data_IF_603027794926
#
_entry.id   IF_603027794926
#
_cell.length_a   1.000
_cell.length_b   1.000
_cell.length_c   1.000
_cell.angle_alpha   90.00
_cell.angle_beta   90.00
_cell.angle_gamma   90.00
#
_symmetry.space_group_name_H-M   'P 1'
#
loop_
_entity.id
_entity.type
_entity.pdbx_description
1 polymer ?
#
# COMPACT_ATOMS: atom_id res chain seq x y z
N UNK A 1 35.27 13.87 10.08
CA UNK A 1 34.52 13.40 10.57
C UNK A 1 32.84 13.27 10.45
N UNK A 2 32.75 11.73 9.66
CA UNK A 2 31.82 11.42 8.62
C UNK A 2 31.76 10.08 8.70
N UNK A 3 30.83 9.35 9.93
CA UNK A 3 30.72 8.44 10.30
C UNK A 3 29.80 8.04 11.74
N UNK A 4 28.85 8.89 11.63
CA UNK A 4 27.38 9.07 12.87
C UNK A 4 26.37 9.46 12.32
N UNK A 5 26.01 9.46 11.31
CA UNK A 5 24.64 9.95 10.53
C UNK A 5 23.90 8.87 9.71
N UNK A 6 24.39 8.13 9.33
CA UNK A 6 23.76 6.45 8.88
C UNK A 6 23.07 5.85 9.99
N UNK A 7 23.57 5.40 11.22
CA UNK A 7 22.88 4.29 11.98
C UNK A 7 21.83 5.12 12.35
N UNK A 8 21.33 6.58 12.53
CA UNK A 8 19.78 6.41 12.69
C UNK A 8 18.62 6.57 12.00
N UNK A 9 18.48 6.37 10.44
CA UNK A 9 17.87 6.06 9.99
C UNK A 9 17.41 4.51 9.73
N UNK A 10 18.38 3.46 10.11
CA UNK A 10 18.44 2.11 10.09
C UNK A 10 17.16 1.54 11.22
N UNK A 11 17.24 2.91 12.51
CA UNK A 11 16.30 2.09 13.39
C UNK A 11 14.80 2.59 13.67
N UNK A 12 14.77 3.99 12.69
CA UNK A 12 13.06 4.62 12.57
C UNK A 12 12.59 3.78 11.28
N UNK A 13 12.98 2.63 10.50
CA UNK A 13 12.46 2.35 9.93
C UNK A 13 11.47 0.79 10.82
N UNK A 14 12.65 0.16 11.55
CA UNK A 14 12.31 -1.05 12.45
C UNK A 14 11.07 -0.52 13.56
N UNK A 15 10.52 0.66 13.70
CA UNK A 15 9.83 1.03 14.71
C UNK A 15 8.59 1.29 14.17
N UNK A 16 7.87 1.27 13.18
CA UNK A 16 6.92 1.85 12.70
C UNK A 16 6.17 0.18 12.06
N UNK A 17 4.85 -0.15 12.92
CA UNK A 17 4.05 -1.03 12.60
C UNK A 17 3.41 -0.40 11.52
N UNK A 18 3.69 -1.74 10.62
CA UNK A 18 2.72 -1.23 9.95
C UNK A 18 0.98 -1.98 9.67
N UNK A 19 0.67 -2.00 10.81
CA UNK A 19 -0.44 -3.32 11.07
C UNK A 19 -0.64 -4.06 10.33
N UNK A 20 0.44 -4.87 9.53
CA UNK A 20 0.19 -6.40 9.37
C UNK A 20 1.00 -6.98 9.22
N UNK A 21 1.41 -8.37 9.29
CA UNK A 21 2.53 -9.30 9.37
C UNK A 21 3.14 -9.80 8.18
N UNK A 22 4.17 -8.48 7.91
CA UNK A 22 5.02 -8.50 6.49
C UNK A 22 6.21 -9.76 6.59
N UNK A 23 6.31 -10.53 8.42
CA UNK A 23 7.69 -11.15 7.99
C UNK A 23 7.45 -12.66 7.79
N UNK A 24 8.35 -13.17 7.05
CA UNK A 24 7.97 -14.90 6.51
C UNK A 24 6.95 -15.05 5.75
N UNK A 25 6.69 -13.81 4.91
CA UNK A 25 5.50 -13.83 3.98
C UNK A 25 6.46 -13.74 2.31
N UNK A 26 6.07 -14.91 1.72
CA UNK A 26 6.93 -15.48 0.23
C UNK A 26 5.60 -15.03 -0.55
N UNK A 27 6.28 -14.18 -1.42
CA UNK A 27 5.06 -13.65 -2.68
C UNK A 27 5.80 -14.55 -4.01
N UNK A 28 4.57 -15.03 -4.35
CA UNK A 28 5.08 -15.37 -6.17
C UNK A 28 4.00 -14.79 -7.25
N UNK A 29 4.61 -14.43 -8.81
CA UNK A 29 4.11 -13.64 -9.44
C UNK A 29 2.96 -15.40 -10.10
N UNK A 30 1.99 -14.98 -10.11
CA UNK A 30 1.27 -15.99 -10.40
C UNK A 30 1.08 -15.95 -11.94
N UNK A 31 0.83 -17.25 -12.23
CA UNK A 31 0.12 -17.78 -14.28
C UNK A 31 -0.97 -18.07 -14.46
N UNK A 32 -1.71 -17.58 -15.27
CA UNK A 32 -3.16 -18.00 -15.41
C UNK A 32 -3.31 -19.19 -15.03
N UNK A 33 -2.49 -20.33 -16.08
CA UNK A 33 -2.39 -21.52 -16.00
C UNK A 33 -2.97 -22.15 -14.10
N UNK A 34 -1.72 -21.94 -13.75
CA UNK A 34 -1.73 -22.22 -12.02
C UNK A 34 -2.91 -21.51 -11.79
N UNK A 35 -3.13 -20.44 -11.59
CA UNK A 35 -4.39 -19.75 -10.88
C UNK A 35 -6.22 -20.33 -11.62
N UNK A 36 -5.83 -21.08 -12.70
CA UNK A 36 -7.10 -22.09 -12.86
C UNK A 36 -7.15 -22.97 -11.99
N UNK A 37 -5.77 -23.54 -11.44
CA UNK A 37 -5.76 -24.80 -10.66
C UNK A 37 -5.37 -24.33 -9.11
N UNK A 38 -5.98 -23.01 -8.46
CA UNK A 38 -5.63 -22.25 -7.48
C UNK A 38 -5.90 -23.35 -6.32
N UNK A 39 -7.48 -23.77 -6.11
CA UNK A 39 -7.22 -25.12 -5.07
C UNK A 39 -6.71 -26.12 -4.89
N UNK A 40 -6.41 -26.39 -5.91
CA UNK A 40 -5.20 -27.65 -5.98
C UNK A 40 -3.70 -27.26 -5.61
N UNK A 41 -3.42 -26.27 -6.02
CA UNK A 41 -1.85 -26.39 -5.73
C UNK A 41 -2.01 -25.70 -3.99
N UNK A 42 -3.06 -25.19 -3.54
CA UNK A 42 -3.47 -24.31 -2.79
C UNK A 42 -2.89 -25.88 -1.91
N UNK A 43 -4.10 -26.68 -1.47
CA UNK A 43 -3.95 -28.01 -1.44
C UNK A 43 -2.68 -28.58 -1.49
N UNK A 44 -1.92 -28.82 -2.22
CA UNK A 44 -0.37 -29.25 -2.73
C UNK A 44 0.79 -28.60 -1.51
N UNK A 45 0.41 -27.06 -1.48
CA UNK A 45 1.26 -26.10 -0.95
C UNK A 45 0.78 -26.27 0.74
N UNK A 46 -0.26 -26.48 1.14
CA UNK A 46 -0.41 -26.17 2.56
C UNK A 46 -0.34 -27.91 3.24
N UNK A 47 0.28 -28.85 2.12
CA UNK A 47 0.62 -30.62 2.22
C UNK A 47 2.00 -30.01 3.32
N UNK A 48 2.47 -29.21 3.09
CA UNK A 48 3.99 -29.37 3.98
C UNK A 48 3.73 -28.37 5.15
N UNK A 49 4.46 -28.86 6.29
CA UNK A 49 4.12 -28.12 7.41
C UNK A 49 4.98 -26.71 7.70
N UNK A 50 5.90 -26.60 6.84
CA UNK A 50 6.97 -25.44 7.05
C UNK A 50 5.53 -24.31 6.25
N UNK A 51 4.32 -24.38 6.13
CA UNK A 51 3.51 -23.36 5.94
C UNK A 51 2.39 -23.39 6.25
N UNK A 52 2.01 -21.98 6.89
CA UNK A 52 0.68 -21.97 7.67
C UNK A 52 -0.62 -21.25 6.75
N UNK A 53 -0.33 -20.27 5.97
CA UNK A 53 -1.44 -20.64 5.04
C UNK A 53 -0.95 -19.82 3.53
N UNK A 54 -1.83 -20.09 2.44
CA UNK A 54 -1.55 -19.09 1.26
C UNK A 54 -2.77 -18.67 0.85
N UNK A 55 -2.72 -17.35 0.27
CA UNK A 55 -3.22 -16.67 -0.25
C UNK A 55 -3.65 -15.97 -1.43
N UNK A 56 -4.20 -15.39 -2.38
CA UNK A 56 -4.30 -14.64 -3.88
C UNK A 56 -4.50 -13.14 -3.34
N UNK A 57 -3.77 -12.56 -4.01
CA UNK A 57 -3.85 -11.07 -4.53
C UNK A 57 -3.62 -10.47 -5.95
N UNK A 58 -4.82 -9.56 -6.07
CA UNK A 58 -4.36 -8.44 -7.58
C UNK A 58 -3.07 -7.35 -7.56
N UNK A 59 -2.79 -7.45 -6.49
CA UNK A 59 -1.74 -5.93 -6.41
C UNK A 59 -1.03 -6.62 -5.24
N UNK A 60 0.72 -6.13 -4.75
CA UNK A 60 1.41 -6.29 -3.28
C UNK A 60 0.73 -5.54 -1.81
N UNK A 61 0.25 -5.77 -1.29
CA UNK A 61 0.34 -4.89 0.00
C UNK A 61 1.56 -4.16 0.72
N UNK A 62 1.34 -3.06 0.52
CA UNK A 62 2.51 -1.86 1.25
C UNK A 62 2.95 -0.91 -0.20
N UNK A 63 3.19 -1.52 -1.07
CA UNK A 63 2.68 -1.05 -2.50
C UNK A 63 1.72 0.50 -2.90
N UNK A 64 1.95 1.03 -4.31
CA UNK A 64 0.84 1.69 -4.80
C UNK A 64 -0.38 0.94 -5.28
N UNK A 65 -1.39 0.89 -4.74
CA UNK A 65 -2.76 0.26 -5.54
C UNK A 65 -3.61 0.71 -6.31
N UNK A 66 -4.02 -0.12 -7.12
CA UNK A 66 -5.33 0.14 -7.99
C UNK A 66 -6.42 0.83 -7.31
N UNK A 67 -7.30 1.98 -8.42
CA UNK A 67 -8.00 2.67 -7.63
C UNK A 67 -9.09 1.96 -8.29
N UNK A 68 -10.38 1.62 -7.47
CA UNK A 68 -12.00 0.98 -7.97
C UNK A 68 -12.73 2.48 -7.89
N UNK A 69 -14.10 2.13 -8.68
CA UNK A 69 -15.25 3.05 -8.62
C UNK A 69 -16.22 2.39 -7.38
N UNK A 70 -16.44 2.96 -6.61
CA UNK A 70 -17.98 3.34 -5.03
C UNK A 70 -18.45 4.21 -5.54
N UNK A 71 -19.56 4.01 -5.45
CA UNK A 71 -20.66 4.62 -5.07
C UNK A 71 -21.38 4.21 -3.79
N UNK A 72 -21.52 5.16 -3.08
CA UNK A 72 -22.38 4.83 -1.57
C UNK A 72 -23.06 5.57 -1.18
N UNK A 73 -24.08 4.94 -0.20
CA UNK A 73 -25.77 5.63 0.16
C UNK A 73 -25.29 7.25 0.19
N UNK A 74 -26.13 7.66 -0.04
CA UNK A 74 -26.18 9.27 0.15
C UNK A 74 -25.46 9.62 -1.18
N UNK A 75 -24.54 9.62 -1.89
CA UNK A 75 -24.26 9.55 -3.41
C UNK A 75 -25.29 10.26 -4.59
N UNK A 76 -25.06 10.99 -5.50
CA UNK A 76 -25.35 10.62 -6.40
C UNK A 76 -25.76 9.48 -7.04
N UNK A 77 -26.79 8.83 -7.87
CA UNK A 77 -26.88 7.88 -9.14
C UNK A 77 -26.07 8.01 -10.00
N UNK A 78 -24.76 7.36 -10.57
CA UNK A 78 -23.82 7.60 -11.41
C UNK A 78 -22.71 9.04 -11.32
N UNK A 79 -22.28 9.34 -9.70
CA UNK A 79 -21.24 9.88 -9.36
C UNK A 79 -20.47 8.76 -8.48
N UNK A 80 -19.37 8.38 -9.11
CA UNK A 80 -18.31 7.49 -8.76
C UNK A 80 -17.07 8.36 -7.68
N UNK A 81 -17.00 7.61 -6.89
CA UNK A 81 -15.49 7.98 -5.68
C UNK A 81 -14.29 6.19 -5.84
N UNK A 82 -13.04 7.51 -6.18
CA UNK A 82 -12.50 5.98 -7.04
C UNK A 82 -11.74 5.94 -5.23
N UNK A 83 -11.72 4.60 -4.85
CA UNK A 83 -11.29 4.19 -3.53
C UNK A 83 -9.91 3.28 -3.81
N UNK A 84 -8.80 3.29 -3.18
CA UNK A 84 -7.31 2.23 -3.87
C UNK A 84 -8.03 1.25 -2.78
N UNK A 85 -8.28 -0.07 -3.34
CA UNK A 85 -8.99 -1.51 -3.11
C UNK A 85 -8.08 -2.35 -3.73
N UNK A 86 -7.77 -3.46 -3.10
CA UNK A 86 -7.33 -5.22 -3.26
C UNK A 86 -8.05 -6.29 -3.10
N UNK A 87 -8.06 -7.21 -4.11
CA UNK A 87 -9.44 -7.92 -4.72
C UNK A 87 -8.29 -8.93 -4.36
N UNK A 88 -8.77 -9.71 -3.43
CA UNK A 88 -8.10 -10.65 -2.32
C UNK A 88 -9.08 -11.95 -2.09
N UNK A 89 -8.41 -13.15 -2.03
CA UNK A 89 -9.47 -14.37 -1.34
C UNK A 89 -9.71 -14.31 0.04
N UNK A 90 -10.48 -15.11 0.67
CA UNK A 90 -10.97 -15.51 2.19
C UNK A 90 -9.89 -15.67 2.72
N UNK A 91 -8.73 -16.12 2.53
CA UNK A 91 -7.96 -16.29 3.81
C UNK A 91 -6.64 -15.07 3.39
N UNK A 92 -7.40 -13.80 2.86
CA UNK A 92 -5.69 -13.01 2.95
C UNK A 92 -5.69 -12.48 4.49
N UNK A 93 -7.01 -12.10 4.95
CA UNK A 93 -6.90 -10.96 6.26
C UNK A 93 -6.29 -11.95 7.51
N UNK A 94 -6.72 -13.83 7.57
CA UNK A 94 -5.53 -14.19 8.43
C UNK A 94 -4.30 -14.40 7.63
N UNK A 95 -4.00 -14.15 6.58
CA UNK A 95 -2.57 -14.58 5.87
C UNK A 95 -1.87 -13.42 6.35
N UNK A 96 -2.29 -12.58 6.66
CA UNK A 96 -1.33 -10.97 6.56
C UNK A 96 -1.77 -10.44 8.25
N UNK A 97 -2.77 -11.41 9.00
CA UNK A 97 -2.39 -11.19 9.84
C UNK A 97 -3.23 -9.70 10.55
N UNK A 98 -3.95 -9.20 9.66
CA UNK A 98 -4.50 -8.33 9.86
C UNK A 98 -5.91 -8.53 10.71
N UNK A 99 -6.50 -6.87 11.65
CA UNK A 99 -7.23 -7.23 12.54
C UNK A 99 -8.26 -6.37 12.29
N UNK A 100 -9.66 -7.15 12.87
CA UNK A 100 -10.82 -6.77 12.74
C UNK A 100 -11.60 -5.90 13.99
N UNK A 101 -11.96 -4.95 13.63
CA UNK A 101 -12.07 -4.19 14.85
C UNK A 101 -14.06 -4.04 14.77
N UNK A 102 -14.77 -4.57 13.81
CA UNK A 102 -15.97 -4.72 13.63
C UNK A 102 -16.42 -5.83 12.77
N UNK A 103 -17.26 -6.71 12.91
CA UNK A 103 -17.75 -7.73 11.91
C UNK A 103 -17.23 -9.01 11.43
N UNK A 104 -16.93 -9.31 10.95
CA UNK A 104 -16.55 -10.74 9.96
C UNK A 104 -15.49 -10.61 8.97
N UNK A 105 -14.74 -11.38 8.94
CA UNK A 105 -14.00 -11.78 7.76
C UNK A 105 -14.51 -12.63 6.10
N UNK A 106 -14.03 -12.41 5.18
CA UNK A 106 -14.55 -13.37 4.73
C UNK A 106 -15.04 -14.51 4.82
N UNK A 107 -15.70 -15.27 4.12
CA UNK A 107 -16.04 -16.56 4.52
C UNK A 107 -16.81 -17.51 3.32
N UNK A 108 -15.56 -18.43 2.76
CA UNK A 108 -16.10 -19.40 1.22
C UNK A 108 -17.49 -20.15 1.82
N UNK A 109 -17.69 -20.20 2.84
CA UNK A 109 -19.11 -21.10 2.70
C UNK A 109 -20.54 -20.12 2.65
N UNK A 110 -20.17 -18.78 2.53
CA UNK A 110 -21.28 -17.65 2.29
C UNK A 110 -20.97 -17.40 0.71
N UNK A 111 -21.60 -17.95 0.36
CA UNK A 111 -21.92 -17.57 -0.95
C UNK A 111 -22.10 -16.51 -1.80
N UNK A 112 -22.56 -15.07 -1.28
CA UNK A 112 -23.09 -13.71 -1.53
C UNK A 112 -21.68 -13.19 -1.12
N UNK A 113 -20.51 -13.91 -0.37
CA UNK A 113 -19.17 -12.96 -0.33
C UNK A 113 -18.29 -12.79 -1.24
N UNK A 114 -18.39 -14.30 -2.21
CA UNK A 114 -17.21 -14.05 -3.52
C UNK A 114 -17.80 -13.22 -4.86
N UNK A 115 -18.88 -12.18 -4.48
CA UNK A 115 -19.59 -11.26 -5.74
C UNK A 115 -20.03 -9.90 -5.06
N UNK A 116 -20.13 -9.80 -3.58
CA UNK A 116 -20.63 -8.89 -2.80
C UNK A 116 -20.00 -8.37 -1.12
N UNK A 117 -19.32 -9.35 -1.17
CA UNK A 117 -18.66 -8.79 0.38
C UNK A 117 -17.37 -7.80 0.12
N UNK A 118 -17.50 -6.60 0.97
CA UNK A 118 -16.18 -5.86 1.12
C UNK A 118 -15.91 -5.66 2.58
N UNK A 119 -14.58 -5.70 2.94
CA UNK A 119 -13.96 -5.35 4.46
C UNK A 119 -13.40 -4.00 4.21
N UNK A 120 -13.50 -2.89 4.57
CA UNK A 120 -13.12 -1.40 4.68
C UNK A 120 -12.27 -1.51 5.87
N UNK A 121 -11.26 -0.27 6.41
CA UNK A 121 -10.91 0.37 7.34
C UNK A 121 -11.25 1.66 7.81
N UNK A 122 -10.80 1.78 9.27
CA UNK A 122 -11.64 2.86 10.50
C UNK A 122 -11.49 4.34 9.67
N UNK A 123 -10.63 4.25 8.13
CA UNK A 123 -10.62 5.95 7.98
C UNK A 123 -11.69 5.77 7.29
N UNK A 124 -12.07 4.54 6.04
CA UNK A 124 -13.01 4.99 5.66
C UNK A 124 -13.97 5.13 6.14
N UNK A 125 -14.82 4.38 6.89
CA UNK A 125 -15.95 4.34 7.87
C UNK A 125 -16.18 5.87 8.76
N UNK A 126 -15.14 6.25 8.76
CA UNK A 126 -14.92 7.72 9.74
C UNK A 126 -15.08 9.13 8.71
N UNK A 127 -14.65 8.74 7.26
CA UNK A 127 -14.33 9.81 6.14
C UNK A 127 -16.07 9.56 5.14
N UNK A 128 -16.23 8.51 5.20
CA UNK A 128 -17.73 7.86 4.79
C UNK A 128 -18.92 8.89 5.42
N UNK A 129 -18.39 9.01 7.39
CA UNK A 129 -19.41 9.43 7.87
C UNK A 129 -20.60 8.06 8.37
N UNK A 130 -20.43 7.41 8.68
CA UNK A 130 -21.14 5.97 8.77
C UNK A 130 -21.17 5.75 10.34
N UNK A 131 -20.31 6.36 11.12
CA UNK A 131 -20.56 6.77 12.40
C UNK A 131 -18.93 5.80 13.17
N UNK A 132 -20.06 4.42 13.60
CA UNK A 132 -18.66 3.66 14.38
C UNK A 132 -18.77 2.62 13.31
N UNK A 133 -17.34 1.83 13.66
CA UNK A 133 -17.49 0.39 12.81
C UNK A 133 -18.55 -0.71 12.82
N UNK A 134 -18.77 -0.89 14.00
CA UNK A 134 -20.19 -1.27 14.02
C UNK A 134 -21.64 -1.02 13.31
N UNK A 135 -21.83 0.48 13.57
CA UNK A 135 -22.82 1.12 12.40
C UNK A 135 -22.51 1.19 10.77
N UNK A 136 -21.16 1.06 10.78
CA UNK A 136 -20.52 0.79 8.90
C UNK A 136 -21.17 -0.57 8.52
N UNK A 137 -21.32 -1.86 9.66
CA UNK A 137 -21.72 -3.16 8.80
C UNK A 137 -23.23 -2.94 8.45
N UNK A 138 -22.94 -3.60 7.04
CA UNK A 138 -23.99 -3.83 6.10
C UNK A 138 -24.39 -2.75 5.38
N UNK A 139 -23.45 -1.41 5.29
CA UNK A 139 -23.76 -0.52 4.27
C UNK A 139 -23.41 -0.79 3.13
N UNK A 140 -23.90 -0.47 2.12
CA UNK A 140 -24.06 -1.01 0.67
C UNK A 140 -23.08 -0.06 -0.16
N UNK A 141 -22.50 -0.47 -1.15
CA UNK A 141 -21.94 -0.17 -1.75
C UNK A 141 -21.79 -0.21 -3.57
N UNK A 142 -22.21 0.00 -4.40
CA UNK A 142 -22.39 0.10 -5.66
C UNK A 142 -21.03 0.09 -6.28
N UNK A 143 -20.56 -0.94 -7.51
CA UNK A 143 -19.83 -0.77 -8.26
C UNK A 143 -20.48 -0.81 -9.15
N UNK A 144 -19.64 -0.64 -10.23
CA UNK A 144 -20.06 -0.70 -12.03
C UNK A 144 -20.18 -2.30 -11.98
N UNK A 145 -19.57 -3.17 -11.31
CA UNK A 145 -19.99 -4.68 -11.13
C UNK A 145 -21.61 -4.92 -10.42
N UNK A 146 -21.57 -4.54 -9.57
CA UNK A 146 -22.56 -5.13 -8.89
C UNK A 146 -23.52 -4.05 -7.46
N UNK A 147 -23.89 -4.34 -6.58
CA UNK A 147 -24.14 -4.14 -4.96
C UNK A 147 -23.12 -4.81 -4.13
N UNK A 148 -22.00 -4.45 -3.40
CA UNK A 148 -21.75 -5.21 -2.74
C UNK A 148 -22.01 -4.50 -1.23
N UNK A 149 -21.37 -5.09 -0.25
CA UNK A 149 -22.01 -4.90 1.31
C UNK A 149 -20.95 -5.00 2.08
N UNK A 150 -20.46 -4.01 3.24
CA UNK A 150 -19.84 -3.93 4.12
C UNK A 150 -19.97 -5.11 5.08
N UNK A 151 -19.07 -5.92 5.33
CA UNK A 151 -19.51 -7.46 5.98
C UNK A 151 -18.41 -7.44 7.82
N UNK A 152 -17.51 -6.33 7.49
CA UNK A 152 -16.18 -6.38 8.45
C UNK A 152 -15.55 -5.20 8.12
N UNK A 153 -14.60 -4.55 9.55
CA UNK A 153 -14.19 -3.28 9.36
C UNK A 153 -12.68 -3.86 10.14
N UNK A 154 -11.63 -3.21 9.48
CA UNK A 154 -10.27 -3.82 9.83
C UNK A 154 -9.86 -2.33 10.17
N UNK A 155 -8.87 -2.60 11.39
CA UNK A 155 -7.71 -1.92 11.63
C UNK A 155 -7.53 -0.83 11.07
N UNK A 156 -7.19 0.43 11.08
CA UNK A 156 -6.18 1.24 10.15
C UNK A 156 -4.71 0.90 10.12
N UNK A 157 -4.69 0.29 8.81
CA UNK A 157 -3.20 -0.66 8.38
C UNK A 157 -2.54 0.55 7.44
N UNK A 158 -1.35 0.84 7.13
CA UNK A 158 -0.08 0.99 6.49
C UNK A 158 -0.42 0.28 4.90
N UNK A 159 -1.17 -0.08 4.19
CA UNK A 159 -1.54 -0.25 3.11
C UNK A 159 -0.62 0.11 1.62
N UNK A 160 -0.40 1.31 2.01
CA UNK A 160 1.16 2.12 1.02
C UNK A 160 2.21 2.22 2.01
N UNK A 161 3.06 3.19 1.56
CA UNK A 161 3.76 3.93 2.34
C UNK A 161 3.86 4.49 3.72
N UNK A 162 4.94 3.66 4.52
CA UNK A 162 4.74 4.06 6.30
C UNK A 162 4.65 5.38 6.34
N UNK A 163 5.16 6.05 5.59
CA UNK A 163 5.33 7.86 5.54
C UNK A 163 4.30 8.60 5.19
N UNK A 164 3.61 7.90 4.71
CA UNK A 164 1.54 8.68 4.42
C UNK A 164 0.79 8.09 5.52
N UNK A 165 -0.05 9.19 5.78
CA UNK A 165 -1.17 8.60 6.82
C UNK A 165 -2.12 7.65 5.99
N UNK A 166 -2.71 6.86 6.90
CA UNK A 166 -3.75 5.73 6.14
C UNK A 166 -4.50 6.44 5.71
N UNK A 167 -5.34 6.29 4.33
CA UNK A 167 -6.46 6.64 3.99
C UNK A 167 -7.55 5.74 3.87
N UNK A 168 -8.77 6.16 3.03
CA UNK A 168 -9.76 4.81 2.82
C UNK A 168 -8.72 3.62 2.33
N UNK A 169 -9.16 2.83 2.80
CA UNK A 169 -9.05 1.32 1.65
C UNK A 169 -10.29 0.57 1.67
N UNK A 170 -10.46 -0.84 0.96
CA UNK A 170 -11.15 -1.41 0.76
C UNK A 170 -10.30 -3.05 -0.04
N UNK A 171 -10.41 -3.66 0.79
CA UNK A 171 -11.11 -5.41 0.48
C UNK A 171 -11.58 -5.57 -0.42
N UNK A 172 -11.89 -6.37 -1.24
CA UNK A 172 -12.82 -7.02 -2.24
C UNK A 172 -12.48 -8.12 -2.50
N UNK A 173 -13.49 -8.84 -2.31
CA UNK A 173 -13.60 -10.59 -2.49
C UNK A 173 -14.28 -10.78 -3.90
N UNK A 174 -13.61 -10.79 -4.53
CA UNK A 174 -14.33 -11.37 -6.27
C UNK A 174 -13.73 -12.44 -6.88
N UNK A 175 -14.42 -14.06 -6.55
CA UNK A 175 -14.14 -14.82 -7.43
C UNK A 175 -14.64 -15.43 -8.71
N UNK A 176 -15.34 -14.10 -9.63
CA UNK A 176 -15.61 -14.30 -11.21
C UNK A 176 -14.67 -13.07 -11.44
N UNK A 177 -13.75 -14.18 -12.32
CA UNK A 177 -12.96 -14.53 -13.72
C UNK A 177 -11.49 -13.63 -13.31
N UNK A 178 -10.54 -14.77 -12.62
CA UNK A 178 -9.38 -14.71 -12.91
C UNK A 178 -8.33 -13.89 -13.69
N UNK A 179 -8.76 -12.58 -13.74
CA UNK A 179 -7.63 -11.65 -14.98
C UNK A 179 -7.13 -10.71 -14.05
N UNK A 180 -7.66 -10.29 -12.62
CA UNK A 180 -6.52 -9.33 -12.10
C UNK A 180 -6.15 -9.97 -10.68
N UNK A 181 -5.95 -11.16 -10.56
CA UNK A 181 -5.20 -11.62 -9.71
C UNK A 181 -3.50 -11.86 -10.37
N UNK A 182 -2.44 -11.33 -9.35
CA UNK A 182 -1.30 -11.17 -9.62
C UNK A 182 -0.58 -11.99 -8.99
N UNK A 183 -0.40 -12.29 -7.56
CA UNK A 183 0.08 -12.62 -6.70
C UNK A 183 -0.46 -13.28 -5.92
N UNK A 184 0.62 -14.86 -5.50
CA UNK A 184 0.31 -15.43 -4.39
C UNK A 184 0.74 -15.20 -3.28
N UNK A 185 0.79 -15.01 -1.98
CA UNK A 185 1.20 -14.97 -1.25
C UNK A 185 1.29 -15.88 -0.40
N UNK A 186 2.62 -17.03 0.52
CA UNK A 186 2.27 -17.87 1.58
C UNK A 186 3.23 -17.87 2.57
N UNK A 187 2.12 -17.62 3.55
CA UNK A 187 2.91 -17.47 5.24
C UNK A 187 3.51 -18.73 5.32
N UNK A 188 4.65 -18.47 5.62
CA UNK A 188 5.77 -19.73 6.59
C UNK A 188 6.16 -19.48 7.90
N UNK A 189 6.19 -20.53 8.39
CA UNK A 189 6.24 -20.80 9.90
C UNK A 189 8.44 -20.46 9.78
N UNK A 190 8.29 -19.58 11.02
CA UNK A 190 9.49 -18.83 11.37
C UNK A 190 10.51 -19.90 11.35
N UNK A 191 11.98 -20.03 10.82
CA UNK A 191 13.03 -20.86 10.71
C UNK A 191 12.82 -22.08 9.87
N UNK A 192 11.58 -22.21 9.34
CA UNK A 192 11.67 -23.01 8.54
C UNK A 192 11.62 -22.49 6.33
N UNK A 193 12.24 -21.60 6.41
CA UNK A 193 12.20 -21.18 4.83
C UNK A 193 12.49 -21.66 4.16
N UNK A 194 13.91 -22.38 4.30
CA UNK A 194 14.62 -23.40 3.41
C UNK A 194 13.63 -24.40 2.99
N UNK A 195 13.26 -25.13 4.12
CA UNK A 195 12.00 -26.37 3.57
C UNK A 195 11.00 -25.73 2.82
N UNK A 196 10.22 -24.29 3.07
CA UNK A 196 8.85 -23.78 2.19
C UNK A 196 9.07 -23.55 0.99
N UNK A 197 10.66 -23.08 0.54
CA UNK A 197 11.31 -22.55 -0.56
C UNK A 197 11.15 -23.99 -1.28
N UNK A 198 12.09 -25.02 -0.90
CA UNK A 198 12.04 -26.32 -1.40
C UNK A 198 10.70 -27.19 -2.09
N UNK A 199 9.95 -27.14 -0.91
CA UNK A 199 8.66 -27.45 -1.13
C UNK A 199 7.76 -26.97 -2.59
N UNK A 200 7.45 -25.56 -2.08
CA UNK A 200 7.05 -24.57 -3.20
C UNK A 200 7.83 -24.71 -4.67
N UNK A 201 9.12 -24.69 -4.85
CA UNK A 201 9.44 -25.01 -6.14
C UNK A 201 8.75 -26.08 -6.52
N UNK A 202 8.78 -27.64 -5.82
CA UNK A 202 8.59 -28.52 -6.16
C UNK A 202 6.96 -29.16 -6.98
N UNK A 203 5.96 -28.32 -5.91
CA UNK A 203 4.82 -27.87 -6.28
C UNK A 203 4.56 -26.90 -7.33
N UNK A 204 5.47 -25.87 -7.59
CA UNK A 204 5.69 -24.65 -8.80
C UNK A 204 5.66 -25.75 -9.73
N UNK A 205 6.40 -26.66 -10.14
CA UNK A 205 6.90 -27.59 -11.22
C UNK A 205 5.71 -28.65 -11.85
N UNK A 206 5.02 -29.28 -10.78
CA UNK A 206 4.10 -29.64 -10.80
C UNK A 206 2.59 -28.89 -11.76
N UNK A 207 2.70 -27.39 -11.23
CA UNK A 207 1.53 -26.92 -11.32
C UNK A 207 1.24 -26.31 -12.88
N UNK A 208 2.57 -25.65 -13.29
CA UNK A 208 3.76 -24.79 -13.81
C UNK A 208 4.64 -25.26 -14.78
N UNK A 209 5.11 -26.56 -14.97
CA UNK A 209 6.51 -26.93 -15.41
C UNK A 209 6.97 -25.90 -16.56
N UNK A 210 6.46 -25.04 -17.06
CA UNK A 210 7.10 -24.29 -18.38
C UNK A 210 7.13 -22.76 -17.69
N UNK A 211 7.25 -22.45 -16.45
CA UNK A 211 7.12 -21.27 -15.94
C UNK A 211 8.30 -21.08 -15.16
N UNK A 212 9.51 -20.38 -15.14
CA UNK A 212 10.64 -20.21 -13.86
C UNK A 212 9.73 -20.43 -12.45
N UNK A 213 10.27 -20.52 -10.80
CA UNK A 213 10.16 -20.17 -10.21
C UNK A 213 10.86 -19.19 -9.94
N UNK A 214 10.08 -18.26 -9.34
CA UNK A 214 10.32 -16.63 -9.12
C UNK A 214 10.22 -16.12 -7.83
N UNK A 215 10.48 -15.68 -6.82
CA UNK A 215 9.43 -15.47 -5.19
C UNK A 215 10.57 -14.71 -4.93
N UNK A 216 10.40 -13.91 -3.92
CA UNK A 216 10.74 -12.80 -3.08
C UNK A 216 10.07 -13.09 -1.64
N UNK A 217 10.76 -12.62 -0.51
CA UNK A 217 10.56 -11.91 0.87
C UNK A 217 9.52 -10.93 0.21
N UNK A 218 8.08 -10.57 1.37
CA UNK A 218 7.27 -9.30 1.31
C UNK A 218 8.14 -8.20 2.11
N UNK A 219 8.63 -8.99 3.19
CA UNK A 219 9.52 -7.82 3.80
C UNK A 219 11.02 -7.10 3.18
N UNK A 220 11.64 -7.64 2.00
CA UNK A 220 12.50 -7.15 2.06
C UNK A 220 12.39 -6.90 0.48
N UNK A 221 11.17 -6.88 0.10
CA UNK A 221 10.13 -6.10 -0.73
C UNK A 221 9.70 -4.39 -0.53
N UNK A 222 9.31 -4.32 0.32
CA UNK A 222 8.75 -3.33 1.53
C UNK A 222 10.14 -2.54 2.08
N UNK A 223 10.88 -3.44 2.55
CA UNK A 223 12.09 -2.45 3.04
C UNK A 223 13.27 -1.55 1.83
N UNK A 224 13.24 -2.21 0.87
CA UNK A 224 13.80 -2.05 -0.81
C UNK A 224 12.92 -0.64 -1.41
N UNK A 225 11.18 -0.34 -1.09
CA UNK A 225 10.75 0.16 -1.32
C UNK A 225 10.78 1.91 -0.33
N UNK A 226 10.93 1.46 0.87
CA UNK A 226 11.43 2.45 1.88
C UNK A 226 12.93 3.25 2.03
N UNK A 227 13.54 2.06 1.55
CA UNK A 227 14.91 2.29 1.28
C UNK A 227 15.30 3.61 0.09
N UNK A 228 14.26 3.02 -0.95
CA UNK A 228 14.48 4.04 -2.03
C UNK A 228 13.72 5.22 -1.84
N UNK A 229 12.55 5.84 -1.33
CA UNK A 229 12.54 6.79 -1.00
C UNK A 229 13.30 8.36 -0.29
N UNK A 230 13.59 7.57 0.87
CA UNK A 230 14.76 8.35 1.56
C UNK A 230 15.61 8.91 0.34
N UNK A 231 16.20 8.49 -0.59
CA UNK A 231 17.22 8.81 -1.38
C UNK A 231 16.94 10.05 -2.14
N UNK A 232 15.65 9.87 -3.00
CA UNK A 232 14.95 10.71 -3.44
C UNK A 232 14.78 12.09 -2.75
N UNK A 233 14.25 12.20 -1.12
CA UNK A 233 13.71 13.07 -0.30
C UNK A 233 15.26 13.67 -0.09
N UNK A 234 16.37 12.77 0.46
CA UNK A 234 17.47 13.87 0.37
C UNK A 234 18.14 14.76 -0.90
N UNK A 235 17.93 14.05 -2.26
CA UNK A 235 18.12 15.11 -3.19
C UNK A 235 16.86 16.55 -3.67
N UNK A 236 15.92 16.35 -2.72
CA UNK A 236 15.06 17.34 -3.25
C UNK A 236 15.18 18.19 -2.13
N UNK A 237 15.87 17.50 -0.94
CA UNK A 237 16.49 18.80 0.35
C UNK A 237 17.40 19.55 -0.14
N UNK A 238 18.32 19.00 -0.31
CA UNK A 238 19.78 19.53 -1.19
C UNK A 238 19.21 20.35 -2.58
N UNK A 239 18.41 20.36 -3.15
CA UNK A 239 17.71 21.47 -4.23
C UNK A 239 17.15 22.07 -3.52
N UNK A 240 16.00 22.37 -2.79
CA UNK A 240 15.28 23.36 -2.27
C UNK A 240 16.58 24.59 -1.24
N UNK A 241 17.80 23.54 -0.96
CA UNK A 241 18.54 24.66 0.09
C UNK A 241 19.33 24.92 -0.87
N UNK A 242 19.69 24.29 -2.13
CA UNK A 242 20.53 25.64 -2.96
C UNK A 242 19.82 26.64 -3.91
N UNK A 243 18.36 26.28 -3.95
CA UNK A 243 17.11 26.94 -4.37
C UNK A 243 17.09 28.14 -3.25
N UNK A 244 16.70 27.84 -2.05
CA UNK A 244 16.87 29.26 -1.26
C UNK A 244 18.26 30.02 -1.13
N UNK A 245 19.09 29.42 -1.44
CA UNK A 245 20.66 30.17 -1.23
C UNK A 245 20.34 31.16 -2.71
N UNK A 246 19.96 30.53 -3.62
CA UNK A 246 20.51 31.33 -5.24
C UNK A 246 19.12 32.36 -4.85
N UNK A 247 18.08 32.22 -4.51
CA UNK A 247 17.21 33.53 -4.02
C UNK A 247 17.59 34.15 -2.84
N UNK A 248 18.14 34.03 -2.27
CA UNK A 248 18.61 35.01 -1.25
C UNK A 248 20.16 36.18 -1.74
N UNK A 249 20.54 35.52 -2.51
CA UNK A 249 20.92 36.20 -3.83
C UNK A 249 21.10 37.04 -4.51
N UNK A 250 19.91 36.50 -5.09
CA UNK A 250 19.02 37.25 -6.14
C UNK A 250 18.05 38.71 -5.30
N UNK A 251 17.75 38.17 -4.37
CA UNK A 251 16.71 39.30 -3.44
C UNK A 251 18.58 40.69 -3.02
N UNK A 252 19.46 39.89 -2.92
CA UNK A 252 20.59 40.86 -2.42
C UNK A 252 21.11 41.69 -3.37
N UNK A 253 21.30 40.65 -4.54
CA UNK A 253 21.68 41.63 -5.58
C UNK A 253 20.73 43.03 -6.08
N UNK A 254 19.30 42.59 -6.27
CA UNK A 254 18.23 43.63 -6.12
C UNK A 254 18.18 44.88 -5.50
N UNK A 255 18.23 44.23 -4.22
CA UNK A 255 18.53 45.38 -2.63
C UNK A 255 19.47 46.27 -3.34
N UNK A 256 20.88 45.70 -3.37
CA UNK A 256 21.73 46.79 -3.31
C UNK A 256 21.81 47.58 -5.03
N UNK A 257 21.13 47.56 -5.83
CA UNK A 257 20.71 47.98 -7.10
C UNK A 257 19.78 49.21 -6.79
N UNK A 258 19.01 48.90 -6.10
CA UNK A 258 18.12 49.58 -4.99
C UNK A 258 18.26 50.96 -4.83
N UNK A 259 19.34 50.04 -3.89
CA UNK A 259 20.13 51.22 -3.29
C UNK A 259 21.24 52.42 -3.61
N UNK A 260 21.65 51.72 -4.93
CA UNK A 260 22.74 52.64 -5.55
C UNK A 260 21.67 53.97 -6.78
N UNK A 261 20.66 53.07 -7.07
CA UNK A 261 19.18 54.15 -7.81
C UNK A 261 19.25 55.22 -6.78
N UNK A 262 18.59 54.93 -5.59
CA UNK A 262 18.33 55.86 -4.41
C UNK A 262 19.43 56.63 -4.39
N UNK A 263 20.69 56.41 -4.05
CA UNK A 263 21.55 57.19 -3.16
C UNK A 263 21.80 58.28 -4.72
N UNK A 264 21.46 57.47 -5.79
CA UNK A 264 21.90 58.89 -6.92
C UNK A 264 20.91 59.76 -7.11
N UNK A 265 19.71 59.36 -6.68
CA UNK A 265 18.36 60.36 -6.61
C UNK A 265 18.61 61.10 -5.53
N UNK A 266 19.30 61.13 -4.55
CA UNK A 266 19.32 61.80 -2.75
C UNK A 266 20.64 63.09 -3.18
N UNK A 267 21.30 61.98 -4.35
CA UNK A 267 22.86 62.90 -4.54
C UNK A 267 22.51 64.55 -5.84
N UNK A 268 21.57 64.10 -6.61
CA UNK A 268 21.00 65.25 -6.98
C UNK A 268 20.11 66.44 -6.12
N UNK A 269 19.69 65.75 -5.20
CA UNK A 269 19.10 66.95 -4.24
C UNK A 269 20.01 68.13 -3.19
N UNK A 270 21.21 67.56 -3.34
CA UNK A 270 22.41 68.11 -2.49
C UNK A 270 23.04 69.23 -2.87
N UNK A 271 22.97 69.46 -4.43
CA UNK A 271 24.01 70.56 -4.63
C UNK A 271 23.53 72.02 -4.39
N UNK A 272 24.15 72.51 -3.57
CA UNK A 272 24.26 74.15 -2.85
C UNK A 272 24.45 75.25 -3.89
N UNK A 273 24.10 74.77 -5.23
CA UNK A 273 23.55 75.29 -6.52
C UNK A 273 21.46 75.81 -7.00
N UNK A 274 21.02 75.76 -6.15
CA UNK A 274 19.99 76.92 -5.79
C UNK A 274 19.97 78.11 -5.30
#
# INVERSE_FOLDING_TARGET
MGTLMVNSQFRFMQEKDPGFDESSVIVMSTKQQILQQFEAFRTEVLADESIESVTVMNDIIGEDHNVFEYNYEGMQPDKWQYLPSLIVDAHFVSTMGLELVAGRDFNEDIKSDDTAAVLVNETLVREMGWGTPQEALGQRMTTPRGRERVVGVLKDFHYVSLNEPVRPFVLDMIKQQGFWIQEFAVRVKPGMDQQAIAHLEEAWGKFGPQFPFEYFFLEDRLDTLYQGQNTLRILVGLFSIVAIVISCIGLFALTSLSVEQRTKEIGYSQDPRC
#
